data_IF_635308302014
#
_entry.id   IF_635308302014
#
_cell.length_a   1.000
_cell.length_b   1.000
_cell.length_c   1.000
_cell.angle_alpha   90.00
_cell.angle_beta   90.00
_cell.angle_gamma   90.00
#
_symmetry.space_group_name_H-M   'P 1'
#
loop_
_entity.id
_entity.type
_entity.pdbx_description
1 polymer ?
#
# COMPACT_ATOMS: atom_id res chain seq x y z
N UNK A 1 -2.77 12.38 -10.51
CA UNK A 1 -2.81 11.54 -9.24
C UNK A 1 -3.05 11.96 -8.03
N UNK A 2 -3.45 11.53 -6.67
CA UNK A 2 -3.53 11.94 -5.45
C UNK A 2 -3.38 10.12 -4.93
N UNK A 3 -2.36 10.29 -4.09
CA UNK A 3 -1.69 8.57 -3.28
C UNK A 3 -1.70 8.52 -2.52
N UNK A 4 -2.15 7.92 -1.47
CA UNK A 4 -2.29 7.64 -0.18
C UNK A 4 -1.80 6.28 0.50
N UNK A 5 -0.39 6.14 1.67
CA UNK A 5 0.07 5.02 1.37
C UNK A 5 -0.64 4.81 2.62
N UNK A 6 -1.31 4.29 3.41
CA UNK A 6 -1.87 3.63 4.58
C UNK A 6 -1.62 2.16 5.23
N UNK A 7 -0.96 2.59 6.11
CA UNK A 7 -0.52 1.55 7.40
C UNK A 7 -0.49 1.53 8.62
N UNK A 8 -0.23 0.29 9.76
CA UNK A 8 0.00 0.20 11.13
C UNK A 8 1.38 0.39 11.27
N UNK A 9 0.83 1.27 12.43
CA UNK A 9 2.93 1.57 12.76
C UNK A 9 3.61 2.11 12.56
N UNK A 10 4.43 2.35 13.06
CA UNK A 10 5.77 3.36 12.24
C UNK A 10 6.62 2.67 11.85
N UNK A 11 7.47 3.23 10.87
CA UNK A 11 8.96 2.73 10.50
C UNK A 11 9.89 2.76 11.77
N UNK A 12 10.00 2.06 12.44
CA UNK A 12 11.13 2.44 13.39
C UNK A 12 12.75 2.35 13.25
N UNK A 13 12.84 1.22 12.22
CA UNK A 13 14.36 1.32 11.93
C UNK A 13 14.63 2.55 11.15
N UNK A 14 15.54 2.87 11.42
CA UNK A 14 16.25 4.53 10.90
C UNK A 14 16.82 4.47 9.21
N UNK A 15 17.14 3.39 9.05
CA UNK A 15 18.08 2.96 8.08
C UNK A 15 16.37 2.41 6.79
N UNK A 16 15.29 1.81 7.70
CA UNK A 16 14.19 1.65 6.64
C UNK A 16 13.25 3.05 6.90
N UNK A 17 13.41 3.82 7.43
CA UNK A 17 12.65 5.25 6.89
C UNK A 17 13.54 5.90 6.03
N UNK A 18 14.29 5.84 6.23
CA UNK A 18 15.30 6.49 5.19
C UNK A 18 15.06 6.11 3.87
N UNK A 19 15.09 5.01 3.94
CA UNK A 19 14.88 4.49 2.21
C UNK A 19 13.28 4.52 1.92
N UNK A 20 12.17 4.76 2.82
CA UNK A 20 10.81 4.69 2.62
C UNK A 20 10.85 6.36 2.00
N UNK A 21 11.30 7.29 2.85
CA UNK A 21 11.31 8.95 2.63
C UNK A 21 11.69 8.99 1.22
N UNK A 22 12.98 8.62 0.99
CA UNK A 22 13.38 8.72 -0.41
C UNK A 22 12.79 8.64 -1.44
N UNK A 23 12.15 6.95 -1.59
CA UNK A 23 11.04 7.06 -2.67
C UNK A 23 9.92 8.01 -2.46
N UNK A 24 9.34 8.15 -1.18
CA UNK A 24 8.56 9.20 -0.97
C UNK A 24 8.71 10.23 -2.26
N UNK A 25 10.16 11.21 -1.28
CA UNK A 25 10.57 12.21 -2.06
C UNK A 25 10.44 11.93 -3.78
N UNK A 26 11.47 11.18 -4.15
CA UNK A 26 10.96 11.09 -5.65
C UNK A 26 10.05 10.65 -6.80
N UNK A 27 8.51 9.77 -5.81
CA UNK A 27 6.97 9.77 -6.49
C UNK A 27 7.16 11.46 -5.94
N UNK A 28 7.15 11.96 -4.95
CA UNK A 28 6.37 13.15 -5.37
C UNK A 28 6.72 13.94 -6.33
N UNK A 29 7.45 14.02 -7.32
CA UNK A 29 7.74 14.47 -8.10
C UNK A 29 6.45 14.73 -9.38
N UNK A 30 5.83 13.32 -9.05
CA UNK A 30 5.13 12.62 -10.58
C UNK A 30 3.33 13.00 -10.10
N UNK A 31 3.25 12.88 -8.85
CA UNK A 31 2.04 12.76 -7.87
C UNK A 31 2.15 13.27 -6.38
N UNK A 32 0.77 13.86 -5.74
CA UNK A 32 0.84 13.81 -4.36
C UNK A 32 0.64 12.83 -3.55
N UNK A 33 1.73 12.64 -3.08
CA UNK A 33 2.07 11.23 -2.57
C UNK A 33 1.82 11.68 -0.81
N UNK A 34 0.61 10.73 -0.15
CA UNK A 34 0.74 11.06 1.64
C UNK A 34 0.81 9.51 1.95
N UNK A 35 1.65 9.53 3.06
CA UNK A 35 1.94 8.49 3.85
C UNK A 35 0.97 8.61 5.29
N UNK A 36 0.23 7.75 5.81
CA UNK A 36 -1.22 7.62 6.59
C UNK A 36 -0.70 6.55 7.70
N UNK A 37 -0.57 6.96 8.98
CA UNK A 37 -0.32 5.87 9.95
C UNK A 37 -0.93 5.80 10.79
N UNK A 38 -1.36 4.65 11.08
CA UNK A 38 -2.51 4.45 12.29
C UNK A 38 -1.76 3.77 13.31
N UNK A 39 -2.20 3.78 14.19
CA UNK A 39 -1.55 3.24 15.91
C UNK A 39 -2.19 1.77 15.62
N UNK A 40 -1.69 0.58 15.50
CA UNK A 40 -1.89 -0.98 15.73
C UNK A 40 -2.74 -1.00 16.67
N UNK A 41 -4.12 -1.99 16.58
CA UNK A 41 -4.67 -2.42 17.68
C UNK A 41 -3.94 -3.24 18.36
N UNK A 42 -4.34 -3.10 19.99
CA UNK A 42 -3.40 -4.15 20.98
C UNK A 42 -3.81 -5.81 20.77
N UNK A 43 -2.94 -6.43 20.55
CA UNK A 43 -3.32 -7.92 20.66
C UNK A 43 -2.69 -8.39 21.93
N UNK A 44 -3.77 -9.10 23.05
CA UNK A 44 -3.51 -9.04 24.34
C UNK A 44 -2.97 -10.48 24.28
N UNK A 45 -3.08 -11.62 23.89
CA UNK A 45 -2.58 -13.23 23.57
C UNK A 45 -2.74 -13.33 22.22
N UNK A 46 -1.91 -14.79 22.31
CA UNK A 46 -2.22 -15.26 20.89
C UNK A 46 -3.24 -15.99 19.99
N UNK A 47 -5.08 -15.69 20.60
CA UNK A 47 -5.82 -16.54 20.91
C UNK A 47 -6.39 -15.98 19.40
N UNK A 48 -6.89 -16.78 18.91
CA UNK A 48 -8.27 -16.63 17.86
C UNK A 48 -8.98 -15.11 17.69
N UNK A 49 -9.64 -15.08 19.00
CA UNK A 49 -10.21 -13.82 19.34
C UNK A 49 -10.04 -12.79 19.87
N UNK A 50 -8.19 -12.84 19.81
CA UNK A 50 -7.90 -11.46 19.96
C UNK A 50 -7.22 -11.11 19.06
N UNK A 51 -6.54 -11.48 17.64
CA UNK A 51 -6.21 -11.47 16.60
C UNK A 51 -7.49 -10.93 15.66
N UNK A 52 -9.00 -11.35 16.08
CA UNK A 52 -10.15 -10.90 15.48
C UNK A 52 -10.45 -9.77 15.64
N UNK A 53 -10.60 -9.66 16.92
CA UNK A 53 -10.86 -8.06 17.60
C UNK A 53 -9.58 -7.17 17.07
N UNK A 54 -8.89 -7.08 17.36
CA UNK A 54 -7.65 -6.41 16.40
C UNK A 54 -7.71 -6.05 15.49
N UNK A 55 -8.05 -6.78 14.26
CA UNK A 55 -8.87 -6.78 13.15
C UNK A 55 -9.88 -5.72 12.65
N UNK A 56 -11.14 -6.41 13.56
CA UNK A 56 -12.19 -5.13 13.57
C UNK A 56 -11.68 -4.00 14.03
N UNK A 57 -10.90 -3.55 15.08
CA UNK A 57 -10.48 -2.30 15.30
C UNK A 57 -9.81 -1.42 14.18
N UNK A 58 -8.79 -2.28 13.51
CA UNK A 58 -8.31 -1.63 12.94
C UNK A 58 -8.67 -1.55 11.47
N UNK A 59 -9.64 -2.42 11.13
CA UNK A 59 -11.17 -2.03 9.93
C UNK A 59 -11.99 -1.52 9.65
N UNK A 60 -12.23 -1.05 11.16
CA UNK A 60 -13.41 0.17 11.71
C UNK A 60 -12.28 1.24 11.30
N UNK A 61 -11.20 1.75 11.44
CA UNK A 61 -9.96 2.73 11.07
C UNK A 61 -9.88 3.25 9.96
N UNK A 62 -10.04 2.02 8.70
CA UNK A 62 -10.23 1.95 7.36
C UNK A 62 -11.33 2.40 7.01
N UNK A 63 -12.42 1.65 7.66
CA UNK A 63 -13.72 2.57 6.86
C UNK A 63 -13.97 3.99 7.18
N UNK A 64 -13.73 4.41 8.72
CA UNK A 64 -13.73 5.82 9.09
C UNK A 64 -12.92 6.81 8.13
N UNK A 65 -12.15 6.51 7.78
CA UNK A 65 -10.85 6.98 6.83
C UNK A 65 -11.05 7.23 5.74
N UNK A 66 -11.65 5.66 4.95
CA UNK A 66 -12.50 6.32 3.38
C UNK A 66 -13.77 6.63 3.65
N UNK A 67 -14.75 6.81 4.38
CA UNK A 67 -15.70 7.89 4.43
C UNK A 67 -15.10 8.99 4.59
N UNK A 68 -14.28 9.74 4.33
CA UNK A 68 -13.84 11.03 4.10
C UNK A 68 -13.55 10.96 2.64
N UNK A 69 -13.19 10.19 1.68
CA UNK A 69 -13.02 10.09 0.27
C UNK A 69 -13.79 9.18 -0.32
N UNK A 70 -15.06 9.30 -0.57
CA UNK A 70 -15.96 8.60 -0.94
C UNK A 70 -15.42 8.19 -2.35
N UNK A 71 -14.63 8.32 -2.84
CA UNK A 71 -14.24 8.65 -4.71
C UNK A 71 -12.75 7.96 -4.49
N UNK A 72 -12.12 7.78 -3.15
CA UNK A 72 -11.22 6.73 -3.30
C UNK A 72 -11.36 5.33 -3.43
N UNK A 73 -9.89 4.48 -4.06
CA UNK A 73 -10.14 3.08 -4.22
C UNK A 73 -8.85 2.37 -3.09
N UNK A 74 -9.15 0.92 -2.98
CA UNK A 74 -8.37 0.60 -2.35
C UNK A 74 -7.09 -0.76 -2.98
N UNK A 75 -6.08 -0.57 -3.30
CA UNK A 75 -5.32 -1.45 -3.62
C UNK A 75 -4.27 -1.93 -2.40
N UNK A 76 -5.02 -3.27 -1.93
CA UNK A 76 -4.62 -4.00 -0.80
C UNK A 76 -3.16 -4.59 -1.13
N UNK A 77 -1.95 -4.96 -0.33
CA UNK A 77 -1.24 -5.03 -0.27
C UNK A 77 -1.46 -6.86 0.66
N UNK A 78 -1.63 -7.64 0.14
CA UNK A 78 -1.86 -8.78 0.84
C UNK A 78 -0.96 -9.93 -0.03
N UNK A 79 -0.40 -10.64 1.08
CA UNK A 79 0.55 -12.03 0.82
C UNK A 79 0.30 -13.23 -0.01
N UNK A 80 -1.32 -13.36 -0.02
CA UNK A 80 -2.25 -14.27 -0.35
C UNK A 80 -2.43 -13.95 -1.88
N UNK A 81 -2.46 -12.58 -2.60
CA UNK A 81 -2.71 -12.29 -3.83
C UNK A 81 -1.78 -12.74 -5.04
N UNK A 82 -1.99 -12.40 -6.33
CA UNK A 82 -1.42 -12.71 -6.92
C UNK A 82 -0.31 -11.70 -7.47
N UNK A 83 0.98 -11.78 -7.23
CA UNK A 83 2.42 -10.51 -7.53
C UNK A 83 1.74 -10.07 -8.90
N UNK A 84 2.01 -8.78 -9.47
CA UNK A 84 1.80 -8.37 -10.73
C UNK A 84 3.39 -7.74 -11.22
N UNK A 85 3.45 -7.62 -12.38
CA UNK A 85 4.57 -6.83 -13.19
C UNK A 85 4.54 -5.60 -12.60
N UNK A 86 5.48 -4.40 -13.02
CA UNK A 86 5.58 -3.24 -12.30
C UNK A 86 4.63 -2.34 -13.20
N UNK A 87 4.84 -3.19 -14.87
CA UNK A 87 3.36 -2.26 -15.88
C UNK A 87 2.26 -2.61 -15.36
N UNK A 88 1.71 -3.76 -14.75
CA UNK A 88 0.15 -4.04 -14.55
C UNK A 88 0.01 -2.77 -13.49
N UNK A 89 0.68 -2.70 -12.62
CA UNK A 89 1.06 -1.41 -11.61
C UNK A 89 0.35 -0.05 -12.41
N UNK A 90 1.16 0.19 -13.43
CA UNK A 90 0.38 1.47 -14.10
C UNK A 90 -0.28 1.76 -14.78
N UNK A 91 -1.08 -0.01 -15.41
CA UNK A 91 -2.29 0.44 -15.94
C UNK A 91 -3.35 0.15 -15.15
N UNK A 92 -3.30 -0.40 -13.69
CA UNK A 92 -4.05 -0.54 -12.78
C UNK A 92 -4.69 0.95 -12.08
N UNK A 93 -3.11 1.42 -11.90
CA UNK A 93 -3.58 3.07 -11.63
C UNK A 93 -3.45 4.02 -12.22
N UNK A 94 -3.89 3.62 -13.92
CA UNK A 94 -4.20 4.88 -14.63
C UNK A 94 -5.74 4.66 -15.20
N UNK A 95 -5.87 3.20 -14.85
CA UNK A 95 -7.61 2.91 -15.17
C UNK A 95 -8.17 3.31 -14.28
N UNK A 96 -7.81 3.21 -12.75
CA UNK A 96 -8.86 3.24 -11.55
C UNK A 96 -8.49 5.54 -11.84
N UNK A 97 -7.58 6.01 -11.85
CA UNK A 97 -7.71 7.31 -11.93
C UNK A 97 -8.75 8.15 -13.14
N UNK A 98 -8.79 7.20 -13.93
CA UNK A 98 -9.59 7.13 -15.63
C UNK A 98 -11.14 7.46 -15.42
N UNK A 99 -11.08 6.64 -13.69
CA UNK A 99 -12.49 6.47 -13.48
C UNK A 99 -12.90 7.63 -12.21
N UNK A 100 -12.29 8.43 -12.02
CA UNK A 100 -12.11 9.34 -10.98
C UNK A 100 -11.84 9.38 -9.97
N UNK A 101 -10.90 8.19 -9.51
CA UNK A 101 -10.49 7.98 -8.46
C UNK A 101 -9.73 8.91 -7.52
N UNK A 102 -9.48 9.49 -6.27
CA UNK A 102 -8.94 9.69 -5.70
C UNK A 102 -9.58 9.78 -4.15
N UNK A 103 -8.19 9.79 -3.39
CA UNK A 103 -7.22 9.45 -3.55
C UNK A 103 -6.83 7.91 -4.00
N UNK A 104 -6.11 7.54 -4.49
CA UNK A 104 -5.72 5.53 -5.02
C UNK A 104 -4.99 5.63 -3.39
N UNK A 105 -5.44 4.30 -2.81
CA UNK A 105 -5.21 3.92 -1.94
C UNK A 105 -4.10 2.77 -1.74
N UNK A 106 -2.87 2.67 -0.92
CA UNK A 106 -2.33 1.41 -1.15
C UNK A 106 -2.24 1.42 0.35
N UNK A 107 -2.96 0.08 0.37
CA UNK A 107 -2.95 -0.51 1.99
C UNK A 107 -2.00 -1.59 2.69
N UNK A 108 -1.15 -1.47 3.67
CA UNK A 108 -0.27 -2.16 4.22
C UNK A 108 -1.02 -3.05 5.63
N UNK A 109 -1.16 -4.13 5.59
CA UNK A 109 -1.58 -4.57 6.78
C UNK A 109 -1.00 -4.44 8.21
N UNK A 110 -1.24 -4.51 9.14
CA UNK A 110 -0.19 -5.17 10.81
C UNK A 110 0.00 -6.24 10.31
N UNK A 111 0.59 -6.44 11.64
CA UNK A 111 0.83 -7.93 11.89
C UNK A 111 -0.31 -9.20 12.23
N UNK A 112 -1.43 -8.60 12.23
CA UNK A 112 -2.41 -9.21 12.10
C UNK A 112 -3.37 -9.55 11.00
N UNK A 113 -2.47 -9.00 9.99
CA UNK A 113 -3.12 -8.27 8.51
C UNK A 113 -4.51 -8.02 8.30
N UNK A 114 -4.86 -7.80 7.20
CA UNK A 114 -6.08 -6.99 6.70
C UNK A 114 -7.40 -7.72 6.76
N UNK A 115 -8.01 -7.15 7.47
CA UNK A 115 -9.55 -8.32 7.72
C UNK A 115 -10.38 -8.23 6.38
N UNK A 116 -11.02 -9.17 5.98
CA UNK A 116 -11.46 -9.29 4.79
C UNK A 116 -12.42 -8.72 5.00
N UNK A 117 -13.34 -8.09 5.43
CA UNK A 117 -14.89 -7.03 4.81
C UNK A 117 -13.68 -6.07 4.25
N UNK A 118 -12.29 -5.36 4.22
CA UNK A 118 -11.62 -4.88 4.19
C UNK A 118 -11.03 -4.99 2.26
N UNK A 119 -10.63 -6.06 2.35
CA UNK A 119 -10.24 -6.91 1.07
C UNK A 119 -10.93 -7.23 0.51
N UNK A 120 -12.32 -7.28 0.73
CA UNK A 120 -13.42 -7.64 -0.21
C UNK A 120 -14.15 -6.00 -0.56
N UNK A 121 -13.77 -5.12 -0.67
CA UNK A 121 -13.73 -3.59 -0.84
C UNK A 121 -12.56 -2.93 -1.68
N UNK A 122 -11.46 -4.07 -1.56
CA UNK A 122 -10.47 -3.45 -2.17
C UNK A 122 -10.67 -3.71 -3.64
N UNK A 123 -10.74 -2.43 -4.70
CA UNK A 123 -10.57 -2.46 -6.30
C UNK A 123 -9.30 -3.45 -6.95
N UNK A 124 -7.99 -3.88 -6.11
CA UNK A 124 -7.46 -5.10 -6.60
C UNK A 124 -6.64 -5.53 -5.26
N UNK A 125 -6.31 -6.01 -5.39
CA UNK A 125 -5.28 -7.14 -4.41
C UNK A 125 -4.04 -7.50 -4.99
N UNK A 126 -3.00 -7.29 -4.18
CA UNK A 126 -1.40 -7.46 -4.72
C UNK A 126 -0.69 -7.83 -4.14
N UNK A 127 0.25 -8.86 -4.29
CA UNK A 127 1.17 -9.58 -3.42
C UNK A 127 2.31 -8.57 -3.66
N UNK A 128 3.42 -8.51 -3.20
CA UNK A 128 4.51 -7.65 -3.19
C UNK A 128 5.81 -8.94 -3.32
N UNK A 129 5.68 -10.10 -3.46
CA UNK A 129 6.44 -11.43 -4.06
C UNK A 129 5.64 -12.68 -3.00
N UNK A 130 6.42 -13.72 -2.87
CA UNK A 130 5.83 -15.03 -2.28
C UNK A 130 6.76 -15.32 -1.23
N UNK A 131 7.40 -14.53 -0.75
CA UNK A 131 8.28 -14.31 0.98
C UNK A 131 7.04 -13.82 1.74
N UNK A 132 7.05 -14.42 2.66
CA UNK A 132 6.42 -13.07 4.05
C UNK A 132 7.52 -11.80 4.65
N UNK A 133 7.43 -10.67 4.57
CA UNK A 133 8.10 -9.47 4.58
C UNK A 133 7.72 -8.90 5.86
N UNK A 134 8.54 -7.96 6.60
CA UNK A 134 8.55 -7.92 7.24
C UNK A 134 7.17 -6.13 6.85
N UNK A 135 6.32 -5.37 7.92
CA UNK A 135 5.23 -4.39 7.51
C UNK A 135 6.26 -3.66 7.14
N UNK A 136 7.34 -3.04 7.41
CA UNK A 136 8.88 -1.93 7.81
C UNK A 136 8.99 -1.90 6.36
N UNK A 137 9.41 -3.16 5.96
CA UNK A 137 10.53 -3.54 4.69
C UNK A 137 9.48 -3.26 3.84
N UNK A 138 7.96 -4.24 3.37
CA UNK A 138 6.97 -4.04 2.70
C UNK A 138 6.61 -2.77 2.45
N UNK A 139 6.85 -1.60 3.08
CA UNK A 139 6.63 0.07 2.90
C UNK A 139 7.70 0.47 2.35
N UNK A 140 8.95 -0.11 2.51
CA UNK A 140 9.65 0.59 1.67
C UNK A 140 10.05 -0.23 0.17
N UNK A 141 9.39 -1.12 0.47
CA UNK A 141 9.43 -1.85 -1.05
C UNK A 141 8.01 -1.19 -1.90
N UNK A 142 7.12 -0.84 -1.22
CA UNK A 142 5.32 -0.59 -1.81
C UNK A 142 5.56 0.79 -2.26
N UNK A 143 6.74 1.47 -1.97
CA UNK A 143 7.33 3.15 -1.97
C UNK A 143 8.07 2.92 -3.02
N UNK A 144 9.01 2.04 -3.14
CA UNK A 144 9.93 1.65 -4.63
C UNK A 144 9.21 1.66 -5.86
N UNK A 145 8.24 0.81 -6.13
CA UNK A 145 6.91 0.47 -6.36
C UNK A 145 6.11 1.21 -6.82
N UNK A 146 5.74 2.55 -6.16
CA UNK A 146 4.92 3.36 -6.73
C UNK A 146 5.53 3.87 -7.56
N UNK A 147 7.41 4.15 -7.12
CA UNK A 147 8.00 5.49 -8.11
C UNK A 147 8.18 4.86 -9.09
N UNK A 148 8.61 3.30 -9.69
CA UNK A 148 8.71 3.02 -10.84
C UNK A 148 7.72 2.50 -11.62
N UNK A 149 6.26 2.76 -10.87
CA UNK A 149 4.91 2.70 -11.19
C UNK A 149 4.70 4.43 -11.92
N UNK A 150 4.68 5.48 -11.56
CA UNK A 150 4.89 6.68 -11.83
C UNK A 150 5.53 6.98 -12.49
N UNK A 151 7.09 6.24 -12.95
CA UNK A 151 8.15 6.61 -13.63
C UNK A 151 7.62 6.18 -15.49
N UNK A 152 7.10 4.56 -15.17
CA UNK A 152 6.28 4.36 -16.25
C UNK A 152 4.83 4.90 -16.77
N UNK A 153 4.42 5.33 -15.84
CA UNK A 153 3.29 6.63 -16.15
C UNK A 153 3.72 7.55 -16.86
N UNK A 154 4.77 8.39 -16.43
CA UNK A 154 5.48 9.79 -16.92
C UNK A 154 6.45 9.12 -18.18
N UNK A 155 6.38 7.86 -18.75
CA UNK A 155 7.65 7.55 -20.02
C UNK A 155 8.81 8.73 -19.68
N UNK A 156 9.28 8.04 -17.98
CA UNK A 156 10.47 8.69 -17.77
C UNK A 156 11.88 7.54 -17.53
N UNK A 157 12.89 7.46 -18.18
CA UNK A 157 13.96 6.48 -18.76
C UNK A 157 14.40 5.71 -17.50
N UNK A 158 13.83 6.17 -16.24
CA UNK A 158 14.12 4.93 -15.18
C UNK A 158 13.66 3.68 -15.30
N UNK A 159 12.54 3.23 -15.96
CA UNK A 159 12.01 2.44 -16.27
C UNK A 159 12.72 1.63 -17.42
N UNK A 160 13.33 0.97 -17.13
CA UNK A 160 14.53 -0.11 -18.29
C UNK A 160 12.87 -1.33 -18.27
N UNK A 161 12.37 -1.56 -19.05
CA UNK A 161 11.67 -3.00 -19.90
C UNK A 161 13.04 -4.10 -19.66
N UNK A 162 13.33 -5.09 -18.62
CA UNK A 162 13.53 -6.49 -19.14
C UNK A 162 15.49 -5.80 -20.04
N UNK A 163 16.02 -5.06 -19.55
CA UNK A 163 17.32 -5.82 -19.83
C UNK A 163 17.50 -6.92 -18.60
N UNK A 164 17.98 -7.75 -18.67
CA UNK A 164 18.32 -9.21 -17.53
C UNK A 164 20.02 -8.25 -16.85
N UNK A 165 20.41 -8.70 -16.16
CA UNK A 165 21.57 -8.53 -15.27
C UNK A 165 21.91 -9.93 -15.32
#
# INVERSE_FOLDING_TARGET
>A
MKIDVVAFGKIKSPGLRQSADYYKKLSSKYSDIQEIEFKPAPVFDKSNSSFTNAQNIEADRIEKYLEKFPRSKIIAMDEDAPSRKTKDWSVIAEELESLGTSPLVFLVGSSVGIHSKILDKAAHRISLGSQTISHELARVVLFEQIYRMLTVINNHPYHHEGKTL
#
